data_IF_250032019209
#
_entry.id   IF_250032019209
#
_cell.length_a   1.000
_cell.length_b   1.000
_cell.length_c   1.000
_cell.angle_alpha   90.00
_cell.angle_beta   90.00
_cell.angle_gamma   90.00
#
_symmetry.space_group_name_H-M   'P 1'
#
loop_
_entity.id
_entity.type
_entity.pdbx_description
1 polymer ?
#
# COMPACT_ATOMS: atom_id res chain seq x y z
N UNK A 1 82.30 -49.54 32.64
CA UNK A 1 82.90 -48.54 34.45
C UNK A 1 83.84 -48.88 34.98
N UNK A 2 84.99 -49.71 34.64
CA UNK A 2 85.95 -49.46 34.69
C UNK A 2 87.17 -49.54 34.18
N UNK A 3 87.40 -49.01 33.10
CA UNK A 3 88.79 -48.43 32.25
C UNK A 3 88.75 -46.48 32.13
N UNK A 4 87.77 -46.02 32.79
CA UNK A 4 88.48 -44.26 32.55
C UNK A 4 88.81 -44.05 33.90
N UNK A 5 88.89 -44.48 35.00
CA UNK A 5 89.84 -44.42 36.07
C UNK A 5 91.35 -45.08 35.88
N UNK A 6 91.50 -45.44 35.09
CA UNK A 6 93.20 -46.22 35.10
C UNK A 6 94.45 -45.01 34.82
N UNK A 7 94.18 -44.33 34.12
CA UNK A 7 94.98 -43.22 33.52
C UNK A 7 96.20 -42.52 34.70
N UNK A 8 94.67 -41.91 35.83
CA UNK A 8 95.16 -41.82 37.21
C UNK A 8 96.40 -42.56 38.05
N UNK A 9 96.32 -43.86 37.77
CA UNK A 9 97.12 -44.65 38.21
C UNK A 9 98.40 -44.19 37.74
N UNK A 10 98.90 -44.56 36.03
CA UNK A 10 100.04 -44.39 35.59
C UNK A 10 100.16 -43.36 35.80
N UNK A 11 99.95 -41.61 36.19
CA UNK A 11 100.39 -40.90 36.25
C UNK A 11 100.86 -40.95 37.68
N UNK A 12 100.13 -41.48 38.55
CA UNK A 12 100.52 -41.35 39.95
C UNK A 12 101.68 -42.27 39.71
N UNK A 13 101.92 -43.64 38.96
CA UNK A 13 103.11 -44.53 39.40
C UNK A 13 104.57 -44.05 38.87
N UNK A 14 104.11 -42.77 37.17
CA UNK A 14 105.00 -41.84 37.44
C UNK A 14 105.79 -41.25 38.07
N UNK A 15 105.17 -40.59 38.57
CA UNK A 15 105.48 -39.62 39.68
C UNK A 15 106.34 -40.41 40.50
N UNK A 16 105.63 -41.81 41.12
CA UNK A 16 106.66 -42.86 42.39
C UNK A 16 107.58 -42.98 41.56
N UNK A 17 107.97 -43.59 40.45
CA UNK A 17 109.21 -43.62 39.38
C UNK A 17 109.92 -42.73 39.30
N UNK A 18 109.77 -41.56 39.17
CA UNK A 18 110.59 -40.39 38.48
C UNK A 18 110.93 -39.70 40.27
N UNK A 19 110.25 -40.15 41.43
CA UNK A 19 110.98 -40.26 42.77
C UNK A 19 111.99 -40.64 42.91
N UNK A 20 112.12 -41.88 42.54
CA UNK A 20 112.63 -43.06 42.34
C UNK A 20 114.29 -42.78 41.67
N UNK A 21 114.33 -42.08 40.98
CA UNK A 21 115.15 -41.55 39.60
C UNK A 21 114.95 -42.89 38.81
N UNK A 22 113.73 -43.45 38.29
CA UNK A 22 113.73 -44.69 37.43
C UNK A 22 112.95 -43.98 35.87
N UNK A 23 113.27 -42.64 35.23
CA UNK A 23 113.48 -42.01 34.79
C UNK A 23 112.68 -42.78 33.25
N UNK A 24 112.88 -43.74 33.05
CA UNK A 24 112.49 -44.47 31.71
C UNK A 24 111.26 -45.24 31.47
N UNK A 25 110.95 -45.93 32.97
CA UNK A 25 109.76 -46.13 33.76
C UNK A 25 108.62 -44.93 33.58
N UNK A 26 109.23 -44.15 34.27
CA UNK A 26 108.19 -42.72 33.96
C UNK A 26 107.65 -42.43 33.02
N UNK A 27 108.96 -42.30 31.95
CA UNK A 27 108.29 -41.65 30.36
C UNK A 27 107.83 -42.19 29.99
N UNK A 28 107.50 -44.06 29.70
CA UNK A 28 106.36 -44.84 29.76
C UNK A 28 104.93 -44.92 29.94
N UNK A 29 105.07 -44.38 31.67
CA UNK A 29 103.66 -44.29 32.38
C UNK A 29 103.61 -43.10 31.94
N UNK A 30 103.87 -41.82 31.65
CA UNK A 30 103.85 -40.93 31.48
C UNK A 30 102.80 -40.84 30.08
N UNK A 31 103.50 -41.41 28.78
CA UNK A 31 102.94 -41.82 27.50
C UNK A 31 101.95 -42.47 27.75
N UNK A 32 101.14 -43.48 28.48
CA UNK A 32 100.20 -44.33 28.85
C UNK A 32 99.39 -43.32 28.98
N UNK A 33 99.54 -42.78 29.83
CA UNK A 33 98.41 -41.70 30.49
C UNK A 33 98.05 -40.54 29.67
N UNK A 34 99.10 -40.09 28.81
CA UNK A 34 98.81 -39.20 27.46
C UNK A 34 97.79 -39.43 26.96
N UNK A 35 98.01 -41.07 25.70
CA UNK A 35 97.20 -41.76 25.44
C UNK A 35 95.68 -42.16 25.46
N UNK A 36 95.67 -42.51 27.40
CA UNK A 36 94.38 -42.84 27.62
C UNK A 36 93.72 -41.91 28.05
N UNK A 37 94.06 -40.14 28.30
CA UNK A 37 93.66 -39.47 28.62
C UNK A 37 92.75 -38.47 27.55
N UNK A 38 93.82 -38.79 26.33
CA UNK A 38 93.32 -38.08 24.97
C UNK A 38 92.37 -38.71 24.72
N UNK A 39 92.18 -39.97 25.07
CA UNK A 39 91.44 -40.88 24.11
C UNK A 39 90.03 -40.54 25.21
N UNK A 40 90.17 -40.46 26.16
CA UNK A 40 89.03 -40.27 27.27
C UNK A 40 88.27 -39.11 26.66
N UNK A 41 89.02 -37.71 26.61
CA UNK A 41 88.28 -36.77 26.50
C UNK A 41 87.58 -36.37 25.24
N UNK A 42 88.39 -37.10 23.83
CA UNK A 42 88.10 -37.53 22.34
C UNK A 42 86.44 -37.65 22.59
N UNK A 43 86.03 -39.20 23.18
CA UNK A 43 84.77 -40.34 24.14
C UNK A 43 84.15 -39.26 24.22
N UNK A 44 84.53 -38.68 25.30
CA UNK A 44 83.31 -37.68 25.74
C UNK A 44 82.88 -36.08 25.29
N UNK A 45 83.98 -35.83 24.54
CA UNK A 45 83.62 -35.01 23.30
C UNK A 45 82.64 -34.99 22.37
N UNK A 46 82.80 -36.89 22.10
CA UNK A 46 82.10 -37.31 20.91
C UNK A 46 80.72 -37.32 21.27
N UNK A 47 80.79 -38.03 22.29
CA UNK A 47 79.34 -38.32 23.03
C UNK A 47 78.43 -36.97 23.46
N UNK A 48 79.19 -35.90 23.53
CA UNK A 48 78.68 -34.65 23.92
C UNK A 48 78.15 -33.79 23.11
N UNK A 49 78.81 -34.10 21.84
CA UNK A 49 78.56 -33.40 20.35
C UNK A 49 77.37 -34.89 19.65
N UNK A 50 77.25 -35.70 20.17
CA UNK A 50 76.01 -36.50 19.52
C UNK A 50 75.23 -36.33 20.42
N UNK A 51 75.09 -35.91 21.97
CA UNK A 51 74.01 -35.39 22.72
C UNK A 51 73.23 -33.97 22.26
N UNK A 52 74.12 -32.83 22.05
CA UNK A 52 73.92 -31.29 21.25
C UNK A 52 73.31 -31.91 19.90
N UNK A 53 73.76 -33.03 18.87
CA UNK A 53 73.15 -32.93 17.46
C UNK A 53 71.43 -33.15 18.12
N UNK A 54 71.19 -34.38 18.51
CA UNK A 54 69.82 -35.43 19.01
C UNK A 54 69.18 -34.11 19.65
N UNK A 55 69.84 -33.42 20.09
CA UNK A 55 68.85 -32.18 20.82
C UNK A 55 68.71 -30.85 20.25
N UNK A 56 69.63 -30.27 19.14
CA UNK A 56 69.46 -29.72 17.98
C UNK A 56 68.17 -30.10 16.91
N UNK A 57 68.31 -31.98 16.39
CA UNK A 57 67.44 -32.25 15.99
C UNK A 57 66.09 -32.37 16.57
N UNK A 58 65.97 -32.66 17.58
CA UNK A 58 64.47 -32.93 18.27
C UNK A 58 64.30 -31.45 18.37
N UNK A 59 64.63 -30.19 18.89
CA UNK A 59 63.91 -28.98 18.51
C UNK A 59 63.70 -28.33 17.54
N UNK A 60 64.65 -28.64 16.19
CA UNK A 60 64.46 -28.43 14.94
C UNK A 60 62.72 -29.14 14.26
N UNK A 61 62.08 -30.75 15.03
CA UNK A 61 61.31 -31.04 14.49
C UNK A 61 60.02 -30.66 15.19
N UNK A 62 60.29 -30.23 16.47
CA UNK A 62 59.37 -29.34 17.11
C UNK A 62 59.02 -28.02 16.70
N UNK A 63 59.71 -27.25 16.29
CA UNK A 63 59.45 -26.20 15.81
C UNK A 63 58.70 -26.25 14.29
N UNK A 64 59.27 -27.48 13.34
CA UNK A 64 58.53 -27.90 12.08
C UNK A 64 56.97 -28.18 12.34
N UNK A 65 56.80 -29.05 13.47
CA UNK A 65 55.63 -29.32 13.73
C UNK A 65 54.72 -28.64 14.51
N UNK A 66 55.24 -27.82 15.26
CA UNK A 66 54.71 -26.57 15.69
C UNK A 66 53.91 -25.26 14.35
N UNK A 67 54.91 -25.13 12.91
CA UNK A 67 54.33 -24.38 12.21
C UNK A 67 53.05 -25.06 11.02
N UNK A 68 53.50 -26.58 11.12
CA UNK A 68 52.72 -27.52 10.48
C UNK A 68 51.29 -27.20 11.07
N UNK A 69 51.66 -26.91 12.86
CA UNK A 69 49.60 -26.84 13.69
C UNK A 69 49.21 -25.90 13.08
N UNK A 70 50.18 -24.61 13.44
CA UNK A 70 49.63 -23.54 13.53
C UNK A 70 48.91 -22.94 11.83
N UNK A 71 49.77 -23.89 10.53
CA UNK A 71 49.20 -23.79 9.45
C UNK A 71 47.44 -24.37 9.42
N UNK A 72 47.89 -25.40 9.62
CA UNK A 72 46.55 -26.44 9.86
C UNK A 72 45.31 -25.92 10.51
N UNK A 73 45.33 -24.70 11.57
CA UNK A 73 44.54 -24.07 12.76
C UNK A 73 44.12 -23.03 11.89
N UNK A 74 45.36 -22.01 10.79
CA UNK A 74 44.83 -21.19 9.74
C UNK A 74 43.78 -21.62 9.05
N UNK A 75 44.21 -22.67 8.25
CA UNK A 75 42.80 -22.90 7.50
C UNK A 75 42.17 -23.65 8.07
N UNK A 76 41.89 -23.94 8.98
CA UNK A 76 40.43 -24.91 9.53
C UNK A 76 39.19 -23.48 9.80
N UNK A 77 40.06 -22.70 10.60
CA UNK A 77 39.65 -20.91 10.85
C UNK A 77 38.83 -20.34 9.60
N UNK A 78 39.61 -20.47 8.46
CA UNK A 78 39.00 -19.85 7.26
C UNK A 78 38.13 -20.66 6.88
N UNK A 79 37.86 -22.23 6.40
CA UNK A 79 37.36 -23.04 6.15
C UNK A 79 35.66 -22.64 7.11
N UNK A 80 35.74 -22.55 8.30
CA UNK A 80 35.15 -22.17 9.22
C UNK A 80 34.33 -21.26 9.49
N UNK A 81 34.95 -19.99 8.98
CA UNK A 81 34.55 -18.91 8.35
C UNK A 81 33.99 -18.45 7.01
N UNK A 82 34.62 -19.19 5.98
CA UNK A 82 33.52 -19.40 4.51
C UNK A 82 32.02 -20.05 4.94
N UNK A 83 32.10 -20.89 5.76
CA UNK A 83 31.01 -21.56 6.24
C UNK A 83 29.89 -21.10 6.38
N UNK A 84 30.39 -20.15 7.35
CA UNK A 84 29.29 -19.36 8.38
C UNK A 84 28.66 -18.20 7.67
N UNK A 85 29.99 -17.33 6.70
CA UNK A 85 29.71 -16.52 5.39
C UNK A 85 28.37 -17.17 4.71
N UNK A 86 28.61 -18.17 4.38
CA UNK A 86 27.66 -18.96 3.02
C UNK A 86 26.39 -19.08 4.02
N UNK A 87 26.70 -19.67 5.25
CA UNK A 87 25.00 -19.53 5.40
C UNK A 87 24.57 -18.62 5.90
N UNK A 88 25.25 -17.00 6.58
CA UNK A 88 24.33 -16.59 7.36
C UNK A 88 23.96 -15.54 5.55
N UNK A 89 24.38 -15.46 4.20
CA UNK A 89 23.89 -15.24 2.77
C UNK A 89 23.35 -15.84 2.71
N UNK A 90 22.66 -17.28 2.54
CA UNK A 90 21.58 -17.75 2.53
C UNK A 90 20.56 -18.01 3.17
N UNK A 91 20.52 -17.65 4.70
CA UNK A 91 19.66 -17.06 5.66
C UNK A 91 18.62 -15.81 5.19
N UNK A 92 19.92 -14.87 4.58
CA UNK A 92 19.50 -13.31 4.27
C UNK A 92 18.46 -13.54 2.93
N UNK A 93 19.16 -14.22 2.08
CA UNK A 93 18.49 -14.56 0.72
C UNK A 93 16.86 -14.88 1.29
N UNK A 94 16.56 -16.00 1.79
CA UNK A 94 15.65 -16.63 1.98
C UNK A 94 14.55 -15.24 3.24
N UNK A 95 15.24 -14.78 4.20
CA UNK A 95 14.35 -14.16 4.83
C UNK A 95 13.89 -13.12 4.09
N UNK A 96 14.51 -12.19 2.94
CA UNK A 96 14.41 -11.64 2.12
C UNK A 96 12.99 -12.03 0.83
N UNK A 97 12.86 -13.30 0.16
CA UNK A 97 12.31 -14.39 -0.26
C UNK A 97 11.06 -14.16 0.31
N UNK A 98 10.99 -14.46 1.40
CA UNK A 98 9.81 -14.48 2.26
C UNK A 98 9.12 -13.32 2.79
N UNK A 99 9.85 -12.52 3.00
CA UNK A 99 9.57 -10.84 2.94
C UNK A 99 8.81 -10.38 1.96
N UNK A 100 9.56 -10.70 0.18
CA UNK A 100 8.92 -10.25 -1.03
C UNK A 100 7.41 -10.75 -1.11
N UNK A 101 7.65 -12.22 -0.66
CA UNK A 101 6.25 -13.35 -0.88
C UNK A 101 5.54 -12.66 -0.07
N UNK A 102 5.41 -12.40 1.41
CA UNK A 102 4.48 -11.90 2.42
C UNK A 102 3.65 -10.55 1.86
N UNK A 103 4.62 -9.77 1.13
CA UNK A 103 4.26 -8.32 0.50
C UNK A 103 3.28 -9.00 -0.82
N UNK A 104 3.89 -9.46 -1.47
CA UNK A 104 2.77 -9.96 -2.70
C UNK A 104 1.73 -10.59 -2.82
N UNK A 105 1.72 -11.39 -1.42
CA UNK A 105 0.70 -12.09 -1.19
C UNK A 105 -0.41 -11.06 -0.22
N UNK A 106 0.09 -10.46 0.52
CA UNK A 106 -0.78 -8.73 0.93
C UNK A 106 -1.35 -8.20 0.01
N UNK A 107 -0.67 -7.79 -1.32
CA UNK A 107 -1.24 -6.72 -2.40
C UNK A 107 -1.89 -7.57 -2.98
N UNK A 108 -1.94 -9.05 -3.71
CA UNK A 108 -3.32 -9.92 -4.31
C UNK A 108 -4.12 -10.06 -3.46
N UNK A 109 -4.33 -10.38 -1.95
CA UNK A 109 -5.24 -10.42 -0.96
C UNK A 109 -5.90 -8.90 -1.13
N UNK A 110 -5.54 -7.57 -1.13
CA UNK A 110 -6.37 -6.52 -1.21
C UNK A 110 -6.58 -6.35 -2.46
N UNK A 111 -5.78 -6.56 -3.51
CA UNK A 111 -6.83 -6.75 -4.61
C UNK A 111 -7.60 -7.32 -5.04
N UNK A 112 -7.52 -8.81 -4.61
CA UNK A 112 -8.76 -9.37 -4.76
C UNK A 112 -10.08 -9.55 -3.92
N UNK A 113 -9.48 -8.44 -2.52
CA UNK A 113 -10.87 -7.82 -1.80
C UNK A 113 -11.68 -6.59 -2.63
N UNK A 114 -10.87 -5.77 -3.41
CA UNK A 114 -11.32 -4.70 -3.86
C UNK A 114 -12.05 -5.00 -4.97
N UNK A 115 -11.54 -6.08 -6.11
CA UNK A 115 -12.68 -7.07 -7.00
C UNK A 115 -13.81 -7.23 -6.58
N UNK A 116 -14.09 -8.30 -5.79
CA UNK A 116 -15.03 -9.10 -5.18
C UNK A 116 -15.84 -8.09 -4.22
N UNK A 117 -15.59 -7.22 -3.86
CA UNK A 117 -16.32 -5.88 -3.31
C UNK A 117 -16.92 -5.06 -4.60
N UNK A 118 -16.05 -4.93 -5.15
CA UNK A 118 -16.82 -4.16 -6.74
C UNK A 118 -17.65 -5.17 -7.88
N UNK A 119 -17.90 -5.96 -7.66
CA UNK A 119 -18.65 -7.45 -8.40
C UNK A 119 -19.79 -7.87 -7.18
N UNK A 120 -19.64 -7.32 -6.32
CA UNK A 120 -20.70 -7.54 -5.29
C UNK A 120 -21.27 -6.11 -5.47
N UNK A 121 -21.13 -4.70 -5.32
CA UNK A 121 -21.37 -3.87 -5.80
C UNK A 121 -22.45 -3.61 -6.65
N UNK A 122 -21.75 -3.97 -8.25
CA UNK A 122 -22.76 -4.30 -9.01
C UNK A 122 -23.67 -5.42 -8.97
N UNK A 123 -23.45 -6.05 -8.46
CA UNK A 123 -24.70 -7.43 -7.85
C UNK A 123 -26.31 -6.40 -7.72
N UNK A 124 -25.23 -5.93 -6.65
CA UNK A 124 -26.74 -5.26 -5.83
C UNK A 124 -27.31 -4.17 -6.75
N UNK A 125 -26.03 -3.46 -7.22
CA UNK A 125 -26.72 -2.21 -8.11
C UNK A 125 -27.40 -2.94 -9.15
N UNK A 126 -27.44 -4.13 -10.12
CA UNK A 126 -27.89 -4.40 -10.69
C UNK A 126 -29.67 -5.34 -10.61
N UNK A 127 -29.52 -5.81 -9.31
CA UNK A 127 -30.93 -6.31 -8.74
C UNK A 127 -31.98 -5.08 -8.27
N UNK A 128 -31.60 -4.03 -7.40
CA UNK A 128 -32.33 -3.15 -7.20
C UNK A 128 -32.50 -2.24 -8.53
N UNK A 129 -31.64 -1.96 -9.72
CA UNK A 129 -32.03 -1.29 -10.75
C UNK A 129 -33.96 -2.32 -11.60
N UNK A 130 -33.31 -3.61 -11.30
CA UNK A 130 -34.29 -4.86 -11.49
C UNK A 130 -35.57 -4.43 -10.91
N UNK A 131 -35.21 -4.32 -9.56
CA UNK A 131 -36.73 -4.08 -8.57
C UNK A 131 -37.24 -2.71 -9.03
N UNK A 132 -36.88 -1.27 -8.74
CA UNK A 132 -37.40 -0.01 -9.41
C UNK A 132 -37.90 0.07 -10.81
N UNK A 133 -37.35 -1.23 -11.84
CA UNK A 133 -37.90 -1.00 -13.02
C UNK A 133 -39.03 -2.00 -13.05
N UNK A 134 -39.20 -3.04 -12.08
CA UNK A 134 -40.48 -3.22 -12.05
C UNK A 134 -41.75 -3.10 -11.78
N UNK A 135 -41.24 -2.56 -10.51
CA UNK A 135 -42.50 -1.40 -9.83
C UNK A 135 -43.77 -0.72 -10.55
N UNK A 136 -43.01 0.26 -11.31
CA UNK A 136 -43.43 1.45 -12.76
C UNK A 136 -44.26 0.18 -13.62
N UNK A 137 -43.81 -0.37 -13.69
CA UNK A 137 -43.75 -1.71 -15.23
C UNK A 137 -45.40 -2.41 -14.63
N UNK A 138 -44.94 -2.82 -13.31
CA UNK A 138 -46.65 -3.67 -13.15
C UNK A 138 -47.34 -2.38 -12.79
N UNK A 139 -47.30 -1.21 -12.48
CA UNK A 139 -48.20 -0.21 -12.51
C UNK A 139 -49.15 0.28 -13.73
N UNK A 140 -48.02 0.53 -14.74
CA UNK A 140 -48.40 0.54 -16.26
C UNK A 140 -49.42 -0.73 -16.66
N UNK A 141 -48.59 -1.87 -16.60
CA UNK A 141 -49.66 -2.75 -17.01
C UNK A 141 -51.12 -3.06 -16.53
N UNK A 142 -50.99 -3.06 -14.88
CA UNK A 142 -52.22 -3.27 -14.15
C UNK A 142 -53.24 -2.02 -14.65
N UNK A 143 -52.49 -0.55 -14.95
CA UNK A 143 -53.54 0.10 -15.22
C UNK A 143 -54.22 0.38 -16.37
N UNK A 144 -53.42 -0.48 -17.46
CA UNK A 144 -53.77 -0.58 -18.65
C UNK A 144 -54.82 -1.55 -18.74
N UNK A 145 -54.89 -2.54 -18.32
CA UNK A 145 -55.88 -3.49 -18.28
C UNK A 145 -56.71 -2.98 -17.45
N UNK A 146 -57.26 -2.52 -16.17
CA UNK A 146 -58.12 -1.64 -15.77
C UNK A 146 -58.64 -0.89 -16.48
N UNK A 147 -58.26 0.27 -17.73
CA UNK A 147 -58.74 0.89 -18.49
C UNK A 147 -59.04 0.28 -19.69
N UNK A 148 -58.67 -0.87 -20.42
CA UNK A 148 -59.17 -1.77 -20.80
C UNK A 148 -60.42 -2.87 -20.83
N UNK A 149 -60.91 -3.00 -18.85
CA UNK A 149 -61.54 -3.79 -18.94
C UNK A 149 -62.91 -2.90 -18.56
N UNK A 150 -62.82 -1.66 -18.25
CA UNK A 150 -63.83 -0.61 -18.07
C UNK A 150 -64.51 -0.15 -19.20
N UNK A 151 -66.00 -0.93 -19.68
CA UNK A 151 -66.68 -0.33 -20.30
C UNK A 151 -67.47 0.65 -20.35
N UNK A 152 -67.67 0.55 -18.86
CA UNK A 152 -68.80 1.40 -18.04
C UNK A 152 -68.25 2.56 -17.53
N UNK A 153 -66.54 2.89 -17.28
CA UNK A 153 -65.92 3.65 -16.13
C UNK A 153 -65.81 4.93 -17.02
N UNK A 154 -66.56 5.99 -16.03
CA UNK A 154 -66.47 7.20 -16.32
C UNK A 154 -65.29 8.06 -16.50
N UNK A 155 -65.39 8.82 -17.75
CA UNK A 155 -64.38 9.45 -18.17
C UNK A 155 -63.58 9.91 -17.54
N UNK A 156 -63.74 10.47 -16.34
CA UNK A 156 -62.94 10.72 -15.35
C UNK A 156 -61.82 10.20 -15.08
N UNK A 157 -62.60 8.27 -14.34
CA UNK A 157 -61.62 7.35 -14.00
C UNK A 157 -61.03 6.61 -14.71
N UNK A 158 -61.23 7.06 -16.03
CA UNK A 158 -60.32 6.48 -17.28
C UNK A 158 -59.31 7.38 -17.61
N UNK A 159 -59.00 8.72 -17.37
CA UNK A 159 -58.34 10.19 -17.30
C UNK A 159 -57.44 10.02 -15.71
N UNK A 160 -57.48 9.55 -14.90
CA UNK A 160 -56.96 9.10 -13.78
C UNK A 160 -55.82 7.73 -13.93
N UNK A 161 -56.59 6.85 -14.90
CA UNK A 161 -55.39 5.35 -15.20
C UNK A 161 -54.25 5.98 -16.46
N UNK A 162 -54.70 6.84 -17.27
CA UNK A 162 -53.72 7.32 -18.11
C UNK A 162 -52.94 8.36 -18.04
N UNK A 163 -52.86 8.97 -16.50
CA UNK A 163 -52.38 10.00 -15.80
C UNK A 163 -50.93 9.37 -15.14
N UNK A 164 -51.52 8.05 -14.52
CA UNK A 164 -50.78 7.13 -13.67
C UNK A 164 -49.58 6.29 -14.94
N UNK A 165 -50.42 5.89 -15.75
CA UNK A 165 -49.65 4.87 -16.70
C UNK A 165 -48.66 6.28 -17.58
N UNK A 166 -48.53 7.53 -17.77
CA UNK A 166 -47.96 8.61 -18.25
C UNK A 166 -46.74 9.02 -17.17
N UNK A 167 -47.26 8.84 -15.89
CA UNK A 167 -46.14 9.65 -14.66
C UNK A 167 -45.15 8.36 -14.77
N UNK A 168 -45.83 6.56 -14.78
CA UNK A 168 -44.95 5.54 -14.29
C UNK A 168 -43.57 5.04 -15.79
N UNK A 169 -44.61 5.73 -16.50
CA UNK A 169 -43.32 5.64 -18.02
C UNK A 169 -42.80 6.46 -17.92
N UNK A 170 -42.58 8.20 -17.45
CA UNK A 170 -41.79 8.75 -17.05
C UNK A 170 -40.85 8.54 -16.13
N UNK A 171 -41.38 8.33 -15.38
CA UNK A 171 -40.19 7.74 -14.28
C UNK A 171 -39.46 6.51 -14.83
N UNK A 172 -40.08 5.57 -15.60
CA UNK A 172 -39.07 4.45 -16.10
C UNK A 172 -37.94 5.08 -16.85
N UNK A 173 -38.80 6.14 -18.28
CA UNK A 173 -37.38 6.63 -18.94
C UNK A 173 -36.62 7.63 -17.84
N UNK A 174 -36.52 8.34 -17.00
CA UNK A 174 -36.02 9.13 -16.31
C UNK A 174 -34.77 7.98 -15.73
N UNK A 175 -35.28 6.36 -14.76
CA UNK A 175 -34.64 5.72 -14.71
C UNK A 175 -33.50 4.97 -15.89
N UNK A 176 -34.16 4.88 -16.97
CA UNK A 176 -33.00 4.03 -17.95
C UNK A 176 -32.04 5.14 -18.30
N UNK A 177 -32.23 6.60 -18.24
CA UNK A 177 -31.49 7.46 -18.69
C UNK A 177 -30.34 7.78 -17.77
N UNK A 178 -31.08 8.02 -16.04
CA UNK A 178 -29.63 7.64 -15.30
C UNK A 178 -28.39 6.89 -15.33
N UNK A 179 -29.04 5.20 -15.16
CA UNK A 179 -28.53 4.55 -15.58
C UNK A 179 -27.66 4.43 -16.67
N UNK A 180 -27.95 4.92 -17.57
CA UNK A 180 -26.79 4.76 -18.99
C UNK A 180 -26.33 6.29 -18.80
N UNK A 181 -26.59 6.99 -17.99
CA UNK A 181 -25.68 7.93 -17.54
C UNK A 181 -24.72 7.83 -16.71
N UNK A 182 -24.87 6.53 -15.66
CA UNK A 182 -23.65 6.37 -15.09
C UNK A 182 -22.82 5.35 -15.42
N UNK A 183 -23.31 4.32 -16.07
CA UNK A 183 -22.71 3.65 -17.48
C UNK A 183 -21.62 4.25 -17.84
N UNK A 184 -22.09 5.78 -18.90
CA UNK A 184 -21.54 6.22 -19.20
C UNK A 184 -20.11 7.01 -18.76
N UNK A 185 -20.20 7.34 -17.49
CA UNK A 185 -19.32 8.45 -17.20
C UNK A 185 -18.39 7.19 -16.16
N UNK A 186 -18.61 5.82 -15.79
CA UNK A 186 -17.70 4.76 -15.39
C UNK A 186 -16.92 4.62 -16.50
N UNK A 187 -17.49 3.90 -17.31
CA UNK A 187 -16.99 3.69 -18.89
C UNK A 187 -15.63 4.57 -19.49
N UNK A 188 -16.01 5.68 -19.17
CA UNK A 188 -15.34 7.15 -19.69
C UNK A 188 -13.57 7.10 -19.04
N UNK A 189 -12.97 6.48 -20.27
CA UNK A 189 -11.85 6.47 -20.24
C UNK A 189 -11.04 8.07 -20.84
N UNK A 190 -11.78 8.86 -21.43
CA UNK A 190 -11.67 10.16 -22.12
C UNK A 190 -11.68 11.39 -21.43
N UNK A 191 -11.19 12.01 -21.12
CA UNK A 191 -11.61 13.17 -19.73
C UNK A 191 -13.05 13.60 -21.12
N UNK A 192 -13.30 14.56 -19.64
CA UNK A 192 -14.84 14.97 -20.25
C UNK A 192 -13.99 16.69 -21.05
N UNK A 193 -15.12 17.29 -22.46
CA UNK A 193 -14.92 18.28 -23.14
C UNK A 193 -14.89 19.43 -22.22
N UNK A 194 -13.55 20.32 -22.52
CA UNK A 194 -14.44 21.38 -21.69
C UNK A 194 -14.16 22.38 -22.49
N UNK A 195 -14.56 23.60 -22.44
CA UNK A 195 -15.04 24.59 -22.78
C UNK A 195 -14.71 26.10 -22.10
N UNK A 196 -14.71 27.09 -22.68
CA UNK A 196 -14.90 28.68 -22.13
C UNK A 196 -16.74 28.62 -21.28
N UNK A 197 -16.81 28.69 -20.13
CA UNK A 197 -18.49 28.52 -19.57
C UNK A 197 -18.85 29.89 -18.93
N UNK A 198 -19.71 30.43 -19.31
CA UNK A 198 -20.30 31.55 -18.12
C UNK A 198 -20.33 30.50 -17.48
N UNK A 199 -20.45 30.92 -16.22
CA UNK A 199 -20.89 30.16 -15.21
C UNK A 199 -22.46 30.71 -14.44
N UNK A 200 -22.23 31.72 -14.80
CA UNK A 200 -23.62 32.40 -14.14
C UNK A 200 -25.02 32.47 -15.19
N UNK A 201 -24.89 32.26 -15.92
CA UNK A 201 -25.59 31.72 -17.33
C UNK A 201 -25.88 30.28 -17.24
N UNK A 202 -25.19 29.50 -17.20
CA UNK A 202 -24.82 28.10 -16.91
C UNK A 202 -25.81 27.82 -15.60
N UNK A 203 -25.52 28.54 -14.27
CA UNK A 203 -26.45 28.58 -13.00
C UNK A 203 -27.89 29.12 -13.34
N UNK A 204 -28.57 30.13 -13.89
CA UNK A 204 -29.42 30.61 -14.45
C UNK A 204 -30.40 29.43 -15.49
N UNK A 205 -29.83 29.29 -16.19
CA UNK A 205 -30.11 27.84 -17.37
C UNK A 205 -30.98 26.59 -16.02
N UNK A 206 -29.96 26.32 -15.28
CA UNK A 206 -30.36 25.06 -14.65
C UNK A 206 -31.43 25.25 -13.86
N UNK A 207 -31.63 27.06 -13.10
CA UNK A 207 -32.19 27.37 -12.18
C UNK A 207 -33.86 27.19 -13.26
N UNK A 208 -33.93 27.57 -14.31
CA UNK A 208 -34.98 27.81 -15.82
C UNK A 208 -35.66 26.55 -15.80
N UNK A 209 -35.15 25.64 -15.90
CA UNK A 209 -34.99 23.74 -16.30
C UNK A 209 -35.97 23.52 -14.96
N UNK A 210 -35.33 23.79 -14.11
CA UNK A 210 -35.73 22.77 -12.66
C UNK A 210 -36.92 23.65 -12.38
N UNK A 211 -37.61 25.02 -12.40
CA UNK A 211 -38.62 25.83 -12.54
C UNK A 211 -39.99 25.29 -13.08
N UNK A 212 -39.24 25.26 -14.41
CA UNK A 212 -40.04 24.97 -15.32
C UNK A 212 -41.22 23.67 -15.59
N UNK A 213 -40.05 22.34 -14.75
CA UNK A 213 -40.26 20.86 -14.73
C UNK A 213 -41.10 21.01 -13.12
N UNK A 214 -40.95 21.62 -12.32
CA UNK A 214 -41.82 21.89 -11.23
C UNK A 214 -43.22 22.16 -11.31
N UNK A 215 -44.32 21.35 -10.55
CA UNK A 215 -45.61 21.77 -10.08
C UNK A 215 -45.46 22.22 -9.01
N UNK A 216 -44.54 22.63 -8.14
CA UNK A 216 -44.47 23.24 -7.02
C UNK A 216 -44.11 24.79 -7.32
N UNK A 217 -44.44 25.89 -7.06
CA UNK A 217 -44.37 27.27 -7.16
C UNK A 217 -43.30 27.56 -5.72
N UNK A 218 -41.98 26.87 -6.49
CA UNK A 218 -40.79 26.88 -5.55
C UNK A 218 -39.73 28.26 -5.87
N UNK A 219 -39.76 29.39 -5.04
CA UNK A 219 -38.79 30.23 -5.08
C UNK A 219 -37.17 29.72 -5.07
N UNK A 220 -36.36 29.77 -5.91
CA UNK A 220 -35.23 29.50 -6.26
C UNK A 220 -34.18 30.91 -6.23
N UNK A 221 -33.40 31.73 -5.28
CA UNK A 221 -33.03 32.68 -5.30
C UNK A 221 -30.86 32.02 -5.63
N UNK A 222 -30.48 33.14 -6.81
CA UNK A 222 -29.11 33.26 -7.26
C UNK A 222 -28.55 33.91 -6.39
N UNK A 223 -27.05 33.34 -6.15
CA UNK A 223 -26.18 34.34 -5.39
C UNK A 223 -24.82 33.86 -5.82
N UNK A 224 -24.39 34.67 -7.29
CA UNK A 224 -23.37 34.86 -8.02
C UNK A 224 -22.34 35.48 -6.90
N UNK A 225 -21.31 34.80 -6.80
CA UNK A 225 -19.81 35.53 -6.40
C UNK A 225 -19.20 36.68 -6.96
N UNK A 226 -19.69 36.75 -8.68
CA UNK A 226 -19.00 37.68 -9.30
C UNK A 226 -20.02 37.94 -10.38
N UNK A 227 -20.16 39.08 -11.22
CA UNK A 227 -21.44 39.46 -12.05
C UNK A 227 -20.89 39.15 -13.49
N UNK A 228 -19.79 38.96 -13.35
CA UNK A 228 -19.50 37.93 -15.02
C UNK A 228 -18.15 36.44 -14.39
N UNK A 229 -18.25 35.36 -14.59
CA UNK A 229 -16.95 34.70 -14.45
C UNK A 229 -17.41 33.29 -15.40
N UNK A 230 -16.07 32.89 -16.17
CA UNK A 230 -15.82 31.96 -17.16
C UNK A 230 -15.00 31.26 -16.55
N UNK A 231 -14.96 30.00 -16.67
CA UNK A 231 -14.62 29.43 -16.40
C UNK A 231 -14.21 27.91 -17.39
N UNK A 232 -13.17 27.29 -17.52
CA UNK A 232 -12.81 26.48 -18.62
C UNK A 232 -13.30 24.86 -18.00
N UNK A 233 -14.54 24.72 -18.38
CA UNK A 233 -15.14 23.55 -18.18
C UNK A 233 -15.78 22.92 -18.72
N UNK A 234 -16.65 21.65 -18.32
CA UNK A 234 -17.67 21.18 -18.84
C UNK A 234 -19.23 21.53 -18.44
N UNK A 235 -19.39 22.68 -19.16
CA UNK A 235 -20.78 22.86 -18.62
C UNK A 235 -21.98 21.58 -18.92
N UNK A 236 -21.76 20.73 -19.33
CA UNK A 236 -22.57 20.02 -19.55
C UNK A 236 -22.85 18.90 -17.94
N UNK A 237 -21.46 18.50 -17.49
CA UNK A 237 -21.13 18.23 -16.61
C UNK A 237 -21.36 18.97 -15.19
N UNK A 238 -21.23 19.92 -15.07
CA UNK A 238 -21.66 21.23 -14.48
C UNK A 238 -23.39 21.57 -14.71
N UNK A 239 -24.09 21.75 -15.23
CA UNK A 239 -25.19 21.90 -15.56
C UNK A 239 -26.04 20.97 -15.06
N UNK A 240 -25.96 19.21 -15.14
CA UNK A 240 -26.35 18.18 -14.81
C UNK A 240 -26.51 17.71 -13.50
N UNK A 241 -25.02 18.47 -12.63
CA UNK A 241 -24.68 17.71 -11.09
C UNK A 241 -25.48 19.22 -10.69
N UNK A 242 -25.54 20.69 -11.01
CA UNK A 242 -26.33 21.60 -10.68
C UNK A 242 -27.64 21.39 -10.53
N UNK A 243 -28.70 20.49 -11.56
CA UNK A 243 -29.95 20.20 -11.79
C UNK A 243 -30.06 19.17 -11.10
N UNK A 244 -29.47 17.99 -10.23
CA UNK A 244 -30.10 17.22 -9.35
C UNK A 244 -29.75 17.60 -8.35
N UNK A 245 -28.78 18.84 -7.52
CA UNK A 245 -28.65 19.13 -6.77
C UNK A 245 -29.90 20.08 -6.41
N UNK A 246 -30.29 20.86 -6.98
CA UNK A 246 -31.53 21.74 -7.00
C UNK A 246 -33.03 20.61 -7.44
N UNK A 247 -32.90 19.96 -7.95
CA UNK A 247 -34.33 18.60 -7.98
C UNK A 247 -34.33 17.96 -6.87
N UNK A 248 -33.29 17.72 -6.00
CA UNK A 248 -33.26 17.35 -4.64
C UNK A 248 -33.62 18.99 -3.49
N UNK A 249 -33.21 19.39 -4.03
CA UNK A 249 -33.82 20.58 -3.08
C UNK A 249 -35.08 20.87 -3.40
N UNK A 250 -35.72 21.02 -4.58
CA UNK A 250 -37.70 20.82 -5.21
C UNK A 250 -38.30 20.02 -3.96
N UNK A 251 -37.69 19.23 -4.07
CA UNK A 251 -38.22 17.51 -3.36
C UNK A 251 -38.39 17.48 -2.07
N UNK A 252 -37.36 18.29 -1.11
CA UNK A 252 -37.15 17.95 0.07
C UNK A 252 -37.73 19.45 0.93
N UNK A 253 -37.59 20.55 -0.03
CA UNK A 253 -38.12 21.93 0.72
C UNK A 253 -39.41 22.09 0.74
N UNK A 254 -39.87 22.00 1.84
CA UNK A 254 -41.11 23.00 2.32
C UNK A 254 -42.03 23.94 1.55
N UNK A 255 -42.39 24.34 1.90
CA UNK A 255 -42.44 25.83 1.02
C UNK A 255 -41.66 26.85 1.16
N UNK A 256 -40.26 26.45 1.24
CA UNK A 256 -39.34 27.47 1.67
C UNK A 256 -38.39 27.84 0.50
N UNK A 257 -37.32 28.72 0.83
CA UNK A 257 -36.37 29.26 0.09
C UNK A 257 -35.41 28.54 -0.41
N UNK A 258 -35.08 27.92 -1.21
CA UNK A 258 -34.04 27.42 -2.04
C UNK A 258 -32.96 28.61 -2.63
N UNK A 259 -31.71 28.21 -2.03
CA UNK A 259 -30.51 29.28 -2.75
C UNK A 259 -29.34 28.55 -2.95
N UNK A 260 -29.18 28.64 -4.72
CA UNK A 260 -28.15 28.48 -5.46
C UNK A 260 -26.51 29.43 -5.37
N UNK A 261 -25.87 28.81 -4.97
CA UNK A 261 -24.61 29.93 -4.86
C UNK A 261 -23.13 29.62 -5.37
N UNK A 262 -22.12 30.24 -5.58
CA UNK A 262 -21.03 29.55 -5.52
C UNK A 262 -20.30 30.81 -5.24
N UNK A 263 -19.03 30.32 -4.56
CA UNK A 263 -17.89 30.95 -4.09
C UNK A 263 -16.43 30.73 -4.79
N UNK A 264 -15.61 31.18 -5.22
CA UNK A 264 -13.91 31.34 -4.94
C UNK A 264 -13.19 31.16 -4.38
N UNK A 265 -12.47 30.19 -4.29
CA UNK A 265 -11.68 29.69 -3.07
C UNK A 265 -9.97 29.80 -3.77
N UNK A 266 -9.48 31.52 -3.40
CA UNK A 266 -8.29 31.77 -4.23
C UNK A 266 -7.39 31.11 -3.92
N UNK A 267 -7.05 30.64 -2.53
CA UNK A 267 -5.84 30.52 -1.97
C UNK A 267 -5.62 28.69 -2.47
N UNK A 268 -6.66 27.61 -2.82
CA UNK A 268 -7.21 26.74 -3.30
C UNK A 268 -7.38 26.54 -4.47
N UNK A 269 -7.34 27.74 -5.46
CA UNK A 269 -8.02 27.50 -6.51
C UNK A 269 -8.87 26.84 -6.99
N UNK A 270 -10.19 27.00 -6.13
CA UNK A 270 -10.93 26.07 -6.33
C UNK A 270 -12.50 27.27 -6.72
N UNK A 271 -13.51 26.56 -7.34
CA UNK A 271 -14.81 27.17 -7.46
C UNK A 271 -15.59 26.11 -6.54
N UNK A 272 -16.79 26.40 -5.50
CA UNK A 272 -17.54 25.69 -4.98
C UNK A 272 -19.38 26.48 -5.09
N UNK A 273 -19.97 25.26 -5.66
CA UNK A 273 -20.98 25.47 -5.47
C UNK A 273 -21.85 24.86 -4.58
N UNK A 274 -23.02 25.35 -4.06
CA UNK A 274 -24.03 25.52 -3.01
C UNK A 274 -24.86 25.54 -3.11
N UNK A 275 -26.04 24.53 -3.26
CA UNK A 275 -27.35 24.44 -3.04
C UNK A 275 -27.42 24.24 -1.85
N UNK A 276 -28.31 25.17 -0.59
CA UNK A 276 -29.24 25.18 0.42
C UNK A 276 -30.65 25.32 -0.07
N UNK A 277 -31.47 24.08 1.28
CA UNK A 277 -32.97 24.23 0.87
C UNK A 277 -33.37 24.27 2.31
N UNK A 278 -34.44 24.53 3.02
CA UNK A 278 -35.11 24.81 4.09
C UNK A 278 -36.02 23.20 4.51
N UNK A 279 -35.69 22.86 3.99
CA UNK A 279 -35.62 21.25 4.74
C UNK A 279 -35.48 20.70 5.11
N UNK A 280 -36.08 19.29 5.97
CA UNK A 280 -35.69 18.72 7.42
C UNK A 280 -34.65 18.38 7.62
N UNK A 281 -33.29 18.53 6.56
CA UNK A 281 -31.94 18.40 6.88
C UNK A 281 -32.04 16.89 6.70
N UNK A 282 -30.54 16.51 6.92
CA UNK A 282 -29.67 15.33 6.72
C UNK A 282 -28.99 14.90 8.09
N UNK A 283 -28.76 13.59 8.78
CA UNK A 283 -28.29 13.31 9.77
C UNK A 283 -26.89 13.47 9.55
N UNK A 284 -26.27 14.24 10.40
CA UNK A 284 -24.44 13.72 9.69
C UNK A 284 -24.35 12.71 9.79
N UNK A 285 -24.65 11.69 10.73
CA UNK A 285 -24.40 10.42 10.21
C UNK A 285 -24.58 9.84 9.12
N UNK A 286 -25.44 10.17 8.21
CA UNK A 286 -26.04 9.97 6.89
C UNK A 286 -24.98 10.47 6.07
N UNK A 287 -24.31 12.05 6.02
CA UNK A 287 -23.63 12.38 5.36
C UNK A 287 -22.82 11.96 4.13
N UNK A 288 -21.73 11.04 4.43
CA UNK A 288 -21.51 10.05 3.23
C UNK A 288 -22.17 8.89 2.28
N UNK A 289 -23.16 8.51 3.72
CA UNK A 289 -23.88 7.20 2.60
C UNK A 289 -24.68 7.75 1.88
N UNK A 290 -25.42 9.29 1.82
CA UNK A 290 -26.36 9.49 0.94
C UNK A 290 -25.67 9.23 -0.51
N UNK A 291 -24.53 9.53 -0.68
CA UNK A 291 -24.25 9.62 -2.10
C UNK A 291 -24.05 8.37 -2.96
N UNK A 292 -24.36 7.13 -2.14
CA UNK A 292 -24.72 5.74 -2.26
C UNK A 292 -25.76 5.78 -3.71
N UNK A 293 -25.32 4.57 -4.15
CA UNK A 293 -26.65 4.38 -5.33
C UNK A 293 -27.51 3.59 -4.65
N UNK A 294 -29.10 4.02 -5.24
CA UNK A 294 -30.01 3.73 -4.43
C UNK A 294 -30.39 4.40 -3.08
N UNK A 295 -29.50 4.86 -2.31
CA UNK A 295 -30.03 5.18 -1.10
C UNK A 295 -30.99 6.43 -1.05
N UNK A 296 -31.98 5.76 -0.58
CA UNK A 296 -33.06 7.16 0.04
C UNK A 296 -33.30 6.88 2.05
N UNK A 297 -33.42 7.81 1.88
CA UNK A 297 -33.86 8.52 3.66
C UNK A 297 -35.06 8.07 3.92
N UNK A 298 -35.40 8.30 3.35
CA UNK A 298 -37.44 7.92 3.33
C UNK A 298 -37.81 6.93 2.20
N UNK A 299 -38.09 5.79 2.65
CA UNK A 299 -38.65 4.56 1.65
C UNK A 299 -39.83 5.56 1.10
N UNK A 300 -40.74 6.53 1.70
CA UNK A 300 -42.15 6.80 0.99
C UNK A 300 -42.12 8.18 -0.21
N UNK A 301 -40.35 8.59 -0.45
CA UNK A 301 -40.03 9.79 -1.32
C UNK A 301 -39.87 8.80 -2.13
N UNK A 302 -40.34 9.55 -3.63
CA UNK A 302 -40.48 9.72 -4.91
C UNK A 302 -38.89 9.90 -5.65
N UNK A 303 -38.23 9.33 -6.06
CA UNK A 303 -37.03 9.11 -6.22
C UNK A 303 -36.07 7.89 -6.68
N UNK A 304 -34.86 7.35 -7.37
CA UNK A 304 -34.11 6.77 -7.66
C UNK A 304 -33.56 6.43 -6.83
N UNK A 305 -32.91 7.73 -5.66
CA UNK A 305 -31.66 7.72 -5.26
C UNK A 305 -30.16 7.63 -6.13
N UNK A 306 -30.40 8.02 -7.31
CA UNK A 306 -29.28 8.02 -8.06
C UNK A 306 -28.99 9.48 -8.23
N UNK A 307 -29.18 10.41 -8.22
CA UNK A 307 -29.42 11.69 -8.50
C UNK A 307 -27.98 12.57 -7.73
N UNK A 308 -27.80 12.26 -6.42
CA UNK A 308 -26.54 12.53 -5.62
C UNK A 308 -25.44 11.53 -6.13
N UNK A 309 -25.68 10.13 -6.35
CA UNK A 309 -24.73 9.03 -6.62
C UNK A 309 -24.11 9.95 -8.36
N UNK A 310 -24.86 10.64 -9.09
CA UNK A 310 -24.53 11.12 -10.62
C UNK A 310 -23.74 12.23 -9.81
N UNK A 311 -24.17 13.09 -9.65
CA UNK A 311 -23.15 14.32 -8.77
C UNK A 311 -21.64 14.34 -7.93
N UNK A 312 -21.49 12.76 -7.25
CA UNK A 312 -20.55 12.06 -7.00
C UNK A 312 -19.63 12.11 -7.79
N UNK A 313 -20.26 11.05 -8.85
CA UNK A 313 -18.95 10.99 -10.15
C UNK A 313 -18.79 11.91 -11.38
N UNK A 314 -19.90 12.79 -11.51
CA UNK A 314 -19.37 14.20 -11.88
C UNK A 314 -18.47 14.78 -11.35
N UNK A 315 -18.36 15.16 -9.88
CA UNK A 315 -17.24 15.89 -9.07
C UNK A 315 -16.05 15.00 -9.28
N UNK A 316 -16.24 14.19 -9.38
CA UNK A 316 -14.81 12.98 -9.53
C UNK A 316 -14.56 12.93 -10.55
N UNK A 317 -15.04 13.04 -11.37
CA UNK A 317 -14.41 13.34 -13.73
C UNK A 317 -13.75 14.78 -13.83
N UNK A 318 -14.43 15.36 -12.84
CA UNK A 318 -13.84 17.18 -13.05
C UNK A 318 -13.07 17.68 -11.55
N UNK A 319 -12.42 16.43 -11.22
CA UNK A 319 -11.43 16.43 -10.27
C UNK A 319 -11.72 17.06 -8.78
N UNK A 320 -13.06 17.10 -8.88
CA UNK A 320 -13.41 17.70 -7.13
C UNK A 320 -14.10 16.86 -6.69
N UNK A 321 -14.65 17.49 -5.28
CA UNK A 321 -15.54 16.70 -4.58
C UNK A 321 -17.07 16.76 -4.25
N UNK A 322 -17.96 16.39 -4.18
CA UNK A 322 -19.57 16.87 -3.44
C UNK A 322 -19.02 16.20 -1.74
N UNK A 323 -20.22 16.84 -1.21
CA UNK A 323 -19.99 17.07 0.47
C UNK A 323 -21.52 17.64 0.77
N UNK A 324 -22.09 16.79 1.81
CA UNK A 324 -23.14 18.28 2.85
C UNK A 324 -22.80 18.61 3.63
N UNK A 325 -22.93 20.14 3.88
CA UNK A 325 -22.26 20.97 5.43
C UNK A 325 -22.78 20.61 6.47
N UNK A 326 -22.45 19.68 7.18
CA UNK A 326 -23.17 19.35 8.43
C UNK A 326 -23.03 20.27 9.52
N UNK A 327 -22.61 21.34 9.25
CA UNK A 327 -23.01 22.47 10.44
C UNK A 327 -24.05 23.68 10.06
N UNK A 328 -24.56 23.26 9.21
CA UNK A 328 -25.47 23.91 8.28
C UNK A 328 -26.88 23.20 9.01
N UNK A 329 -27.79 23.72 9.99
CA UNK A 329 -28.81 23.62 10.28
C UNK A 329 -30.12 24.31 9.90
N UNK A 330 -30.60 24.79 8.96
CA UNK A 330 -31.29 25.54 8.63
C UNK A 330 -32.19 24.26 7.31
N UNK A 331 -31.65 23.16 7.17
CA UNK A 331 -32.24 22.32 6.34
C UNK A 331 -30.84 21.73 5.86
N UNK A 332 -31.18 20.99 4.66
CA UNK A 332 -29.72 20.38 3.65
C UNK A 332 -29.37 21.65 2.84
N UNK A 333 -27.53 21.05 2.76
CA UNK A 333 -26.59 22.31 2.02
C UNK A 333 -25.79 21.47 1.53
N UNK A 334 -25.48 21.08 0.13
CA UNK A 334 -24.69 20.70 -0.35
C UNK A 334 -24.08 21.17 -1.36
N UNK A 335 -22.52 20.86 -1.15
CA UNK A 335 -21.17 21.75 -2.11
C UNK A 335 -20.73 21.16 -2.46
N UNK A 336 -20.61 21.38 -4.07
CA UNK A 336 -19.47 20.78 -5.46
C UNK A 336 -18.77 21.76 -4.99
N UNK A 337 -17.48 21.27 -4.74
CA UNK A 337 -16.17 22.02 -5.12
C UNK A 337 -15.36 21.12 -6.39
N UNK A 338 -14.68 22.14 -7.17
CA UNK A 338 -14.15 21.58 -8.35
C UNK A 338 -12.83 22.63 -8.51
N UNK A 339 -11.24 22.16 -8.81
CA UNK A 339 -10.46 22.78 -9.36
C UNK A 339 -10.79 24.24 -10.66
N UNK A 340 -10.73 25.20 -10.29
CA UNK A 340 -9.96 26.36 -11.59
C UNK A 340 -8.81 25.40 -12.31
N UNK A 341 -9.14 25.18 -13.96
CA UNK A 341 -7.91 25.07 -14.28
C UNK A 341 -8.09 26.44 -15.11
#
# INVERSE_FOLDING_TARGET
YKESYFYYLYENRAAAYAALGNFEAAYRDIQHYTELYHKQVNDDNEKTLGEFATLLDVNRLNMEKAELRQQAQEERLHRTQLGTIGLACILLLAAVFIAVMLRMNRHLARAKRAAEESNRMKGIFIRNITHEINTPLNSIVGFAELAAASDDADAAERQSYISIIQENSGYLQKLVDDVLYIAGLESSETPPAMSPTDINECCQECIQKVSQSSSRAVSIRFVPAREKFHLHTSCMLISKAITEMLRNAVHFAADGEITLAYTLDGGNRRITFTVTDSGPGIPACEAEHIFGRFVKLDTFSQGLGLGLTVCRLIASALGGTIKLDTNYSGGARFALSIPLR
#
